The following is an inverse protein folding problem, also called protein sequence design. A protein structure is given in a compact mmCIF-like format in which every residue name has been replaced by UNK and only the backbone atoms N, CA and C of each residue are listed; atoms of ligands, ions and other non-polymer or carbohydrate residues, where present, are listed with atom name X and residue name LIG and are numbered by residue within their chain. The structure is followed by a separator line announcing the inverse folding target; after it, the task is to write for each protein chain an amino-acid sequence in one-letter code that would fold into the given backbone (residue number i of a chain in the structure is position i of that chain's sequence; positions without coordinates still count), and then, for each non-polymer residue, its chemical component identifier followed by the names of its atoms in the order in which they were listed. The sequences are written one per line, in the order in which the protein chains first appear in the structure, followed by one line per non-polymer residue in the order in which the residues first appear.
data_IF_559748574256
#
_entry.id   IF_559748574256
#
_cell.length_a   1.000
_cell.length_b   1.000
_cell.length_c   1.000
_cell.angle_alpha   90.00
_cell.angle_beta   90.00
_cell.angle_gamma   90.00
#
_symmetry.space_group_name_H-M   'P 1'
#
loop_
_entity.id
_entity.type
_entity.pdbx_description
1 polymer ?
#
# COMPACT_ATOMS: atom_id res chain seq x y z
N UNK A 1 -0.68 7.43 20.27
CA UNK A 1 -0.10 8.59 20.46
C UNK A 1 1.53 8.57 19.85
N UNK A 2 1.75 9.48 18.83
CA UNK A 2 2.88 9.83 18.28
C UNK A 2 3.26 11.20 18.80
N UNK A 3 4.91 11.31 18.39
CA UNK A 3 5.18 13.07 19.06
C UNK A 3 5.02 14.28 18.43
N UNK A 4 4.96 14.99 19.21
CA UNK A 4 4.80 16.20 18.25
C UNK A 4 5.77 16.24 17.63
N UNK A 5 7.06 16.07 17.23
CA UNK A 5 8.47 16.09 16.26
C UNK A 5 7.75 15.49 15.04
N UNK A 6 7.04 14.45 15.72
CA UNK A 6 6.66 13.38 13.81
C UNK A 6 5.59 14.31 13.52
N UNK A 7 4.73 14.94 14.34
CA UNK A 7 3.43 15.55 13.47
C UNK A 7 3.51 17.08 13.55
N UNK A 8 4.92 17.23 13.34
CA UNK A 8 5.84 18.88 12.87
C UNK A 8 6.25 18.08 11.53
N UNK A 9 6.65 17.03 11.21
CA UNK A 9 6.66 16.54 10.04
C UNK A 9 5.68 16.44 8.90
N UNK A 10 5.01 15.73 9.38
CA UNK A 10 3.42 15.47 8.68
C UNK A 10 2.43 16.59 8.65
N UNK A 11 2.27 17.53 9.17
CA UNK A 11 1.79 18.95 8.87
C UNK A 11 1.44 19.41 7.92
N UNK A 12 2.66 19.57 6.81
CA UNK A 12 2.11 19.72 5.50
C UNK A 12 0.79 18.81 4.86
N UNK A 13 1.43 17.74 4.45
CA UNK A 13 1.09 16.24 4.31
C UNK A 13 -0.82 16.30 4.76
N UNK A 14 -0.42 16.77 5.83
CA UNK A 14 -1.85 16.52 6.68
C UNK A 14 -2.85 17.86 6.60
N UNK A 15 -2.04 18.97 6.37
CA UNK A 15 -3.23 20.03 5.83
C UNK A 15 -3.64 20.28 4.55
N UNK A 16 -2.41 19.79 3.46
CA UNK A 16 -3.00 19.26 1.90
C UNK A 16 -3.79 17.92 1.72
N UNK A 17 -4.07 17.28 2.82
CA UNK A 17 -5.02 16.02 2.76
C UNK A 17 -4.48 15.25 1.98
N UNK A 18 -2.83 14.92 2.01
CA UNK A 18 -1.87 14.07 1.07
C UNK A 18 -1.68 12.47 2.28
N UNK A 19 -1.88 12.82 3.67
CA UNK A 19 -1.96 11.72 4.27
C UNK A 19 -2.73 10.32 4.20
N UNK A 20 -2.12 9.48 4.33
CA UNK A 20 -2.63 8.16 4.60
C UNK A 20 -3.68 8.03 5.63
N UNK A 21 -4.81 7.13 5.31
CA UNK A 21 -5.72 7.48 6.94
C UNK A 21 -5.37 7.15 8.03
N UNK A 22 -4.51 6.04 8.24
CA UNK A 22 -3.88 5.62 9.52
C UNK A 22 -3.25 6.73 10.29
N UNK A 23 -2.73 7.79 9.39
CA UNK A 23 -1.98 8.77 9.71
C UNK A 23 -2.44 9.86 9.89
N UNK A 24 -3.48 10.15 9.47
CA UNK A 24 -4.34 11.31 9.55
C UNK A 24 -5.00 11.13 11.18
N UNK A 25 -5.83 9.60 11.67
CA UNK A 25 -6.36 9.45 12.67
C UNK A 25 -5.22 9.59 13.83
N UNK A 26 -4.12 9.09 13.69
CA UNK A 26 -2.83 9.26 14.72
C UNK A 26 -2.37 10.76 14.70
N UNK A 27 -2.45 11.70 13.89
CA UNK A 27 -2.45 12.73 13.84
C UNK A 27 -3.46 13.70 14.67
N UNK A 28 -4.71 13.57 14.17
CA UNK A 28 -6.13 13.87 15.04
C UNK A 28 -6.25 13.80 15.88
N UNK A 29 -5.30 11.99 16.60
CA UNK A 29 -5.47 11.77 18.39
C UNK A 29 -4.56 12.54 19.27
N UNK A 30 -3.37 13.56 18.24
CA UNK A 30 -2.40 13.44 19.38
C UNK A 30 -2.85 15.32 19.04
N UNK A 31 -3.14 15.53 18.10
CA UNK A 31 -4.01 17.08 18.00
C UNK A 31 -5.16 17.47 19.13
N UNK A 32 -6.10 16.33 19.88
CA UNK A 32 -7.19 16.17 20.56
C UNK A 32 -6.24 16.22 22.15
N UNK A 33 -5.21 16.11 22.00
CA UNK A 33 -4.70 15.92 23.88
C UNK A 33 -3.12 17.01 23.37
N UNK A 34 -2.73 18.07 22.29
CA UNK A 34 -1.70 18.69 22.37
C UNK A 34 -2.32 19.77 22.26
N UNK A 35 -2.34 20.71 22.86
CA UNK A 35 -2.33 22.34 22.38
C UNK A 35 -1.86 23.28 21.82
N UNK A 36 -0.36 22.81 21.85
CA UNK A 36 0.93 23.72 21.04
C UNK A 36 0.43 23.24 19.62
N UNK A 37 0.49 21.56 19.13
CA UNK A 37 0.56 21.24 17.87
C UNK A 37 -0.87 22.05 17.01
N UNK A 38 -2.04 21.71 17.76
CA UNK A 38 -3.14 22.74 17.84
C UNK A 38 -2.98 24.22 16.97
N UNK A 39 -2.23 24.89 17.89
CA UNK A 39 -2.02 25.89 17.55
C UNK A 39 -1.21 25.98 16.63
N UNK A 40 -0.31 25.19 15.96
CA UNK A 40 0.60 25.24 14.95
C UNK A 40 -0.19 24.83 13.64
N UNK A 41 -1.06 24.04 13.55
CA UNK A 41 -2.16 23.95 12.84
C UNK A 41 -3.22 25.13 12.72
N UNK A 42 -3.48 25.66 13.44
CA UNK A 42 -4.57 26.70 13.57
C UNK A 42 -3.78 28.05 12.60
N UNK A 43 -2.67 27.93 13.07
CA UNK A 43 -2.05 29.19 12.31
C UNK A 43 -1.55 29.08 11.08
N UNK A 44 -1.09 28.15 10.65
CA UNK A 44 -0.42 27.83 8.79
C UNK A 44 -1.84 27.87 8.37
N UNK A 45 -3.57 27.07 8.69
CA UNK A 45 -4.64 27.24 8.32
C UNK A 45 -5.25 28.80 7.86
N UNK A 46 -4.55 29.97 8.87
CA UNK A 46 -5.20 31.28 8.65
C UNK A 46 -4.20 31.86 8.10
N UNK A 47 -3.02 31.25 8.13
CA UNK A 47 -2.17 32.15 6.69
C UNK A 47 -2.58 31.38 5.25
N UNK A 48 -3.27 30.32 5.16
CA UNK A 48 -3.62 29.64 3.89
C UNK A 48 -4.91 30.07 3.88
N UNK A 49 -6.11 30.67 4.41
CA UNK A 49 -7.22 31.38 4.49
C UNK A 49 -6.96 32.78 3.61
N UNK A 50 -5.91 33.35 4.38
CA UNK A 50 -5.85 34.55 4.30
C UNK A 50 -4.69 34.66 2.90
N UNK A 51 -4.13 33.93 2.37
CA UNK A 51 -3.36 33.56 0.90
C UNK A 51 -4.61 33.69 -0.39
N UNK A 52 -5.79 32.91 -0.27
CA UNK A 52 -6.75 32.30 -0.80
C UNK A 52 -7.91 33.48 -0.66
N UNK A 53 -7.70 34.67 0.28
CA UNK A 53 -8.34 36.03 -0.35
C UNK A 53 -7.51 36.69 -1.68
N UNK A 54 -6.41 36.38 -1.86
CA UNK A 54 -5.99 37.12 -3.19
C UNK A 54 -6.55 36.67 -4.43
N UNK A 55 -6.45 37.92 -5.10
CA UNK A 55 -7.78 37.97 -6.43
C UNK A 55 -7.52 37.10 -7.56
N UNK A 56 -7.99 35.79 -7.83
CA UNK A 56 -7.45 35.55 -8.96
C UNK A 56 -7.23 35.86 -9.77
N UNK A 57 -6.22 35.47 -10.18
CA UNK A 57 -5.55 36.42 -11.74
C UNK A 57 -6.34 35.27 -12.65
N UNK A 58 -7.62 36.27 -13.58
CA UNK A 58 -8.09 36.05 -14.78
C UNK A 58 -6.54 36.06 -15.88
N UNK A 59 -6.75 34.72 -17.07
CA UNK A 59 -5.97 35.37 -17.97
C UNK A 59 -6.12 35.99 -19.24
N UNK A 60 -5.61 36.66 -19.88
CA UNK A 60 -5.64 37.45 -20.88
C UNK A 60 -6.38 36.16 -21.59
N UNK A 61 -7.39 36.72 -23.11
CA UNK A 61 -8.09 36.20 -23.95
C UNK A 61 -7.27 35.33 -25.27
N UNK A 62 -6.24 35.87 -25.16
CA UNK A 62 -4.99 35.19 -25.76
C UNK A 62 -4.28 34.43 -24.96
N UNK A 63 -4.19 34.14 -23.76
CA UNK A 63 -3.09 33.54 -23.17
C UNK A 63 -3.44 31.82 -23.70
N UNK A 64 -4.71 31.57 -23.76
CA UNK A 64 -4.72 30.18 -23.93
C UNK A 64 -4.84 29.90 -25.49
N UNK A 65 -4.88 30.52 -26.28
CA UNK A 65 -4.46 30.59 -27.44
C UNK A 65 -2.77 30.28 -27.71
N UNK A 66 -1.89 30.93 -27.20
CA UNK A 66 -0.51 31.00 -26.85
C UNK A 66 -0.28 29.67 -25.95
N UNK A 67 -0.87 29.55 -25.25
CA UNK A 67 -0.08 28.21 -24.64
C UNK A 67 -0.40 26.95 -25.00
N UNK A 68 -1.62 26.39 -26.01
CA UNK A 68 -1.77 25.55 -26.95
C UNK A 68 -0.91 25.84 -28.08
N UNK A 69 -0.34 26.80 -28.37
CA UNK A 69 0.93 26.95 -30.14
C UNK A 69 1.96 26.19 -29.07
N UNK A 70 2.37 26.41 -28.09
CA UNK A 70 3.86 26.67 -27.54
C UNK A 70 3.91 25.25 -27.31
N UNK A 71 2.48 24.77 -26.47
CA UNK A 71 2.89 22.77 -26.00
C UNK A 71 2.81 22.31 -27.52
N UNK A 72 1.93 22.56 -28.66
CA UNK A 72 2.35 21.86 -29.73
C UNK A 72 3.55 21.87 -30.52
N UNK A 73 4.30 23.28 -30.49
CA UNK A 73 5.71 23.43 -30.86
C UNK A 73 6.90 22.53 -30.13
N UNK A 74 6.78 22.19 -28.60
CA UNK A 74 7.19 21.06 -27.64
C UNK A 74 7.38 19.93 -27.94
N UNK A 75 5.89 19.44 -28.23
CA UNK A 75 5.73 17.76 -28.84
C UNK A 75 6.48 17.26 -29.96
N UNK A 76 6.84 18.54 -31.29
CA UNK A 76 7.48 18.01 -32.46
C UNK A 76 8.99 18.13 -32.07
N UNK A 77 9.29 18.50 -31.01
CA UNK A 77 11.13 18.44 -30.43
C UNK A 77 11.16 16.92 -30.14
N UNK A 78 10.33 16.09 -29.95
CA UNK A 78 10.99 14.74 -29.31
C UNK A 78 10.65 14.08 -30.19
N UNK A 79 12.15 13.39 -30.30
CA UNK A 79 12.83 12.24 -30.83
C UNK A 79 11.97 11.74 -31.99
N UNK A 80 12.21 11.67 -33.47
CA UNK A 80 11.75 11.06 -34.47
C UNK A 80 12.13 9.52 -34.16
N UNK A 81 11.28 8.54 -33.39
CA UNK A 81 11.31 7.45 -33.39
C UNK A 81 10.92 6.74 -35.05
N UNK A 82 12.69 6.76 -35.25
CA UNK A 82 12.28 6.07 -36.74
C UNK A 82 11.77 4.67 -36.84
N UNK A 83 10.55 4.53 -37.25
CA UNK A 83 9.23 3.20 -37.47
C UNK A 83 9.60 3.02 -38.62
N UNK A 84 10.65 2.77 -39.27
CA UNK A 84 10.83 2.40 -40.62
C UNK A 84 10.91 0.82 -40.47
N UNK A 85 10.76 -0.33 -40.19
CA UNK A 85 10.69 -1.69 -40.96
C UNK A 85 11.79 -2.03 -39.72
N UNK A 86 11.19 -3.64 -38.63
CA UNK A 86 11.78 -4.46 -38.82
C UNK A 86 10.35 -5.26 -37.94
N UNK A 87 9.26 -5.69 -39.12
CA UNK A 87 8.75 -6.72 -38.86
C UNK A 87 9.08 -7.79 -38.82
N UNK A 88 10.08 -8.39 -38.17
CA UNK A 88 10.93 -9.62 -37.98
C UNK A 88 10.72 -10.32 -36.66
N UNK A 89 10.25 -10.32 -35.50
CA UNK A 89 9.91 -10.74 -34.59
C UNK A 89 8.70 -11.55 -34.25
N UNK A 90 7.86 -11.69 -35.13
CA UNK A 90 6.73 -12.54 -35.53
C UNK A 90 6.61 -14.19 -35.52
N UNK A 91 7.72 -14.46 -35.26
CA UNK A 91 8.14 -16.05 -35.53
C UNK A 91 8.50 -16.64 -34.03
N UNK A 92 9.17 -15.94 -33.12
CA UNK A 92 9.94 -16.32 -31.85
C UNK A 92 8.60 -16.72 -30.69
N UNK A 93 7.37 -16.38 -30.80
CA UNK A 93 6.44 -16.39 -29.77
C UNK A 93 6.04 -17.57 -29.71
N UNK A 94 5.53 -18.08 -30.81
CA UNK A 94 5.04 -19.63 -31.28
C UNK A 94 6.28 -20.48 -30.86
N UNK A 95 7.25 -20.61 -30.46
CA UNK A 95 8.08 -21.46 -30.09
C UNK A 95 8.61 -21.60 -28.68
N UNK A 96 7.96 -20.28 -28.60
CA UNK A 96 8.39 -20.53 -26.58
C UNK A 96 7.36 -20.90 -26.17
N UNK A 97 5.87 -20.80 -26.83
CA UNK A 97 4.54 -21.09 -26.22
C UNK A 97 4.54 -22.64 -26.58
N UNK A 98 5.20 -23.53 -27.44
CA UNK A 98 4.96 -24.85 -27.49
C UNK A 98 6.03 -25.40 -26.91
N UNK A 99 7.34 -24.81 -26.95
CA UNK A 99 7.93 -25.24 -26.21
C UNK A 99 7.35 -25.60 -24.31
N UNK A 100 7.01 -24.30 -23.99
CA UNK A 100 6.25 -24.60 -22.35
C UNK A 100 5.23 -25.22 -22.46
N UNK A 101 4.22 -25.45 -23.36
CA UNK A 101 3.28 -26.63 -23.44
C UNK A 101 3.90 -28.00 -23.57
N UNK A 102 5.15 -28.00 -24.14
CA UNK A 102 5.96 -29.90 -24.20
C UNK A 102 6.36 -30.13 -22.89
N UNK A 103 6.40 -28.92 -22.27
CA UNK A 103 7.17 -29.14 -20.88
C UNK A 103 6.74 -29.43 -19.74
N UNK A 104 5.31 -28.86 -19.35
CA UNK A 104 4.00 -28.97 -18.65
C UNK A 104 3.65 -30.47 -19.05
N UNK A 105 3.55 -30.42 -20.48
CA UNK A 105 2.88 -31.82 -20.78
C UNK A 105 3.76 -33.12 -20.13
N UNK A 106 4.84 -32.84 -20.33
CA UNK A 106 5.88 -34.53 -19.83
C UNK A 106 5.97 -34.40 -18.16
N UNK A 107 6.00 -33.53 -17.77
CA UNK A 107 6.18 -33.28 -15.72
C UNK A 107 4.35 -33.77 -15.60
N UNK A 108 3.69 -33.58 -16.20
CA UNK A 108 1.99 -34.24 -15.88
C UNK A 108 2.45 -36.13 -15.73
N UNK A 109 3.06 -36.32 -16.60
CA UNK A 109 2.97 -37.75 -16.48
C UNK A 109 4.29 -38.96 -16.26
N UNK A 110 4.42 -38.32 -14.97
CA UNK A 110 5.50 -38.76 -14.05
C UNK A 110 5.10 -39.17 -13.05
N UNK A 111 3.72 -39.06 -12.25
CA UNK A 111 3.18 -39.28 -11.31
C UNK A 111 2.26 -40.89 -11.23
N UNK A 112 3.73 -41.73 -11.08
CA UNK A 112 2.89 -43.52 -10.33
C UNK A 112 2.84 -43.24 -8.83
N UNK A 113 1.36 -43.01 -8.73
CA UNK A 113 0.65 -43.15 -7.51
C UNK A 113 0.72 -44.76 -6.59
N UNK A 114 1.77 -44.32 -5.38
CA UNK A 114 2.06 -45.47 -4.61
C UNK A 114 1.18 -45.33 -3.89
N UNK A 115 0.33 -46.53 -4.32
CA UNK A 115 -0.41 -47.11 -3.26
C UNK A 115 -0.34 -47.63 -1.75
N UNK A 116 0.26 -47.16 -1.02
CA UNK A 116 1.04 -47.67 0.01
C UNK A 116 0.06 -48.44 0.86
N UNK A 117 -0.04 -49.66 0.41
CA UNK A 117 -1.35 -50.77 1.45
C UNK A 117 -0.74 -50.78 2.53
N UNK A 118 -0.41 -50.25 3.13
CA UNK A 118 -0.58 -50.47 5.06
C UNK A 118 -1.42 -51.49 5.06
N UNK A 119 -1.75 -52.50 5.18
CA UNK A 119 -2.25 -53.73 5.98
C UNK A 119 -3.22 -53.39 6.82
N UNK A 120 -5.01 -52.93 6.48
CA UNK A 120 -5.70 -52.42 7.73
C UNK A 120 -5.91 -53.48 8.27
N UNK A 121 -5.91 -53.50 9.63
CA UNK A 121 -6.64 -54.82 10.31
C UNK A 121 -7.98 -54.65 10.39
N UNK A 122 -8.46 -55.52 9.84
CA UNK A 122 -10.10 -56.66 9.77
C UNK A 122 -10.52 -56.32 11.23
N UNK A 123 -11.12 -55.91 11.75
CA UNK A 123 -11.58 -55.98 13.48
C UNK A 123 -13.27 -55.60 13.12
N UNK A 124 -13.87 -56.76 13.02
CA UNK A 124 -15.32 -57.47 12.42
C UNK A 124 -16.36 -55.84 12.30
N UNK A 125 -16.85 -55.98 11.52
CA UNK A 125 -18.08 -55.15 11.32
C UNK A 125 -19.44 -55.94 11.73
N UNK A 126 -19.80 -56.00 13.11
CA UNK A 126 -21.03 -56.65 13.34
C UNK A 126 -22.16 -55.15 13.06
N UNK A 127 -23.14 -55.64 12.41
CA UNK A 127 -23.89 -54.18 11.90
C UNK A 127 -25.21 -54.71 12.87
N UNK A 128 -25.41 -53.99 13.51
CA UNK A 128 -26.38 -53.73 14.73
C UNK A 128 -27.39 -53.12 13.66
N UNK A 129 -28.74 -53.75 13.41
CA UNK A 129 -29.52 -52.98 12.52
C UNK A 129 -30.70 -52.42 12.93
N UNK A 130 -31.12 -51.01 12.97
CA UNK A 130 -32.17 -50.21 13.20
C UNK A 130 -32.15 -50.01 15.08
N UNK A 131 -32.40 -48.85 15.06
CA UNK A 131 -32.94 -48.24 15.89
C UNK A 131 -33.00 -46.89 15.90
N UNK A 132 -34.61 -46.60 15.20
CA UNK A 132 -35.10 -44.85 15.16
C UNK A 132 -35.40 -44.28 16.22
N UNK A 133 -34.62 -42.78 16.40
CA UNK A 133 -35.10 -42.06 17.96
C UNK A 133 -34.91 -40.58 17.29
N UNK A 134 -35.83 -39.81 17.26
CA UNK A 134 -35.46 -38.30 17.26
C UNK A 134 -35.84 -37.61 18.87
N UNK A 135 -34.80 -36.78 18.82
CA UNK A 135 -35.12 -36.12 19.49
C UNK A 135 -33.54 -34.83 19.73
N UNK A 136 -33.44 -34.00 19.51
CA UNK A 136 -33.89 -32.31 20.40
C UNK A 136 -32.62 -32.37 21.33
N UNK A 137 -31.89 -30.58 21.17
CA UNK A 137 -31.53 -29.94 22.03
C UNK A 137 -29.68 -30.05 22.71
N UNK A 138 -29.77 -29.29 23.13
CA UNK A 138 -28.50 -28.29 24.23
C UNK A 138 -27.30 -27.85 23.11
N UNK A 139 -26.75 -27.11 22.89
CA UNK A 139 -27.33 -26.08 23.38
C UNK A 139 -25.66 -25.38 24.84
N UNK A 140 -24.95 -24.14 24.61
CA UNK A 140 -23.99 -23.72 25.55
C UNK A 140 -22.51 -24.59 25.48
N UNK A 141 -21.26 -24.52 25.86
CA UNK A 141 -21.25 -22.54 26.13
C UNK A 141 -19.69 -22.71 25.82
N UNK A 142 -18.83 -21.53 25.92
CA UNK A 142 -17.67 -21.32 26.39
C UNK A 142 -16.70 -22.11 26.45
N UNK A 143 -14.90 -21.60 26.23
CA UNK A 143 -14.48 -20.36 26.81
C UNK A 143 -12.78 -20.51 26.33
N UNK A 144 -12.30 -19.20 26.21
CA UNK A 144 -10.83 -19.78 26.42
C UNK A 144 -9.86 -19.25 25.02
N UNK A 145 -9.42 -18.12 24.91
CA UNK A 145 -7.90 -17.94 25.87
C UNK A 145 -6.87 -18.88 25.83
N UNK A 146 -5.40 -18.57 24.92
CA UNK A 146 -4.21 -18.16 25.68
C UNK A 146 -3.74 -17.06 24.42
N UNK A 147 -2.94 -15.27 24.39
CA UNK A 147 -1.82 -15.70 25.17
C UNK A 147 -0.78 -16.66 24.03
N UNK A 148 0.49 -16.21 23.61
CA UNK A 148 1.60 -15.10 24.49
C UNK A 148 1.97 -14.41 23.32
N UNK A 149 3.02 -13.16 23.67
CA UNK A 149 4.70 -12.87 22.92
C UNK A 149 5.61 -13.50 23.82
N UNK A 150 6.77 -13.41 23.73
CA UNK A 150 7.99 -11.99 23.09
C UNK A 150 8.62 -12.94 22.04
N UNK A 151 9.70 -12.09 21.67
CA UNK A 151 10.47 -10.77 21.84
C UNK A 151 11.48 -10.55 20.65
N UNK A 152 12.40 -9.67 20.27
CA UNK A 152 13.21 -9.06 20.82
C UNK A 152 13.81 -7.71 20.60
N UNK A 153 15.28 -7.40 20.83
CA UNK A 153 15.78 -6.01 21.91
C UNK A 153 16.60 -4.94 21.70
N UNK A 154 16.70 -3.25 21.29
CA UNK A 154 16.98 -2.99 21.42
C UNK A 154 19.04 -2.69 21.16
N UNK A 155 18.90 -1.89 20.53
CA UNK A 155 20.32 -0.83 20.76
C UNK A 155 20.43 0.62 20.36
N UNK A 156 20.59 1.70 20.67
CA UNK A 156 20.92 2.89 20.24
C UNK A 156 22.30 3.98 20.40
N UNK A 157 22.88 4.33 19.09
CA UNK A 157 23.60 5.57 19.64
C UNK A 157 23.10 7.30 18.64
N UNK A 158 23.01 8.08 18.56
CA UNK A 158 23.74 9.46 19.38
C UNK A 158 25.13 9.92 18.84
N UNK A 159 24.71 11.13 18.22
CA UNK A 159 25.72 12.47 18.25
C UNK A 159 24.94 13.34 18.02
N UNK A 160 25.49 14.80 18.81
CA UNK A 160 24.93 16.29 18.34
C UNK A 160 26.45 16.56 17.41
N UNK A 161 25.91 17.53 16.52
CA UNK A 161 26.42 18.94 16.38
C UNK A 161 26.29 20.22 15.91
N UNK A 162 26.12 20.87 17.00
CA UNK A 162 25.56 22.47 16.69
C UNK A 162 26.49 23.32 15.68
N UNK A 163 25.11 24.32 14.63
CA UNK A 163 26.24 25.17 14.06
C UNK A 163 25.29 26.91 14.12
N UNK A 164 25.18 27.50 15.49
CA UNK A 164 24.90 28.88 15.61
C UNK A 164 25.50 29.42 14.63
N UNK A 165 25.20 30.30 13.50
CA UNK A 165 25.91 31.57 13.13
C UNK A 165 24.82 32.99 13.14
N UNK A 166 24.55 33.93 13.59
CA UNK A 166 24.17 35.34 13.17
C UNK A 166 25.15 36.13 12.46
N UNK A 167 24.34 36.72 11.42
CA UNK A 167 24.79 37.68 10.86
C UNK A 167 23.45 37.92 9.84
N UNK A 168 23.11 39.34 9.19
CA UNK A 168 23.48 40.61 9.11
C UNK A 168 22.14 41.11 9.45
N UNK A 169 21.85 42.75 10.38
CA UNK A 169 21.26 43.63 10.01
C UNK A 169 22.22 44.96 9.24
N UNK A 170 21.29 45.42 8.59
CA UNK A 170 21.75 46.49 7.99
C UNK A 170 21.02 47.93 7.03
#
# INVERSE_FOLDING_TARGET
MISCDTVKKELSAFIEGNLAPNDVSLVEEHLTSCPDCRQVVSQVETIMRRMQSVSSVSPSSDFDRQLRDRIIHLDHSGWSVRWRSSWSYGLSGAAILVAVYMFVSVQLTETPVQINTSKVPVKNVQRTVNQTQPAQFVKNDETGNDKSAPADSIKPAKNIEERNINLIEK
#
